data_IF_472760655387
#
_entry.id   IF_472760655387
#
_cell.length_a   1.000
_cell.length_b   1.000
_cell.length_c   1.000
_cell.angle_alpha   90.00
_cell.angle_beta   90.00
_cell.angle_gamma   90.00
#
_symmetry.space_group_name_H-M   'P 1'
#
loop_
_entity.id
_entity.type
_entity.pdbx_description
1 polymer ?
#
# COMPACT_ATOMS: atom_id res chain seq x y z
N UNK A 1 21.35 34.34 36.53
CA UNK A 1 22.38 33.27 35.31
C UNK A 1 22.85 31.80 35.58
N UNK A 2 22.52 30.74 34.52
CA UNK A 2 23.25 30.03 34.87
C UNK A 2 22.26 28.84 34.35
N UNK A 3 22.97 28.23 33.17
CA UNK A 3 22.38 26.82 32.35
C UNK A 3 22.66 26.66 30.67
N UNK A 4 24.00 27.58 30.23
CA UNK A 4 24.81 27.29 29.59
C UNK A 4 25.56 26.63 29.53
N UNK A 5 25.04 25.57 30.24
CA UNK A 5 26.00 23.95 30.44
C UNK A 5 26.21 23.25 28.91
N UNK A 6 27.50 23.96 28.04
CA UNK A 6 27.99 23.17 27.13
C UNK A 6 28.08 21.57 26.56
N UNK A 7 27.12 21.47 25.57
CA UNK A 7 27.00 20.15 24.99
C UNK A 7 28.36 19.64 24.67
N UNK A 8 28.65 18.77 25.43
CA UNK A 8 30.08 17.94 25.32
C UNK A 8 30.21 17.22 23.99
N UNK A 9 31.04 17.18 23.33
CA UNK A 9 30.75 16.43 21.84
C UNK A 9 30.46 15.15 22.10
N UNK A 10 30.51 14.43 23.17
CA UNK A 10 30.70 13.30 23.71
C UNK A 10 29.59 12.78 24.12
N UNK A 11 28.20 13.58 24.36
CA UNK A 11 27.10 13.48 24.92
C UNK A 11 26.11 13.54 23.32
N UNK A 12 26.71 14.54 22.60
CA UNK A 12 25.71 14.88 21.35
C UNK A 12 25.98 13.67 20.55
N UNK A 13 27.33 12.77 20.56
CA UNK A 13 27.29 11.15 20.22
C UNK A 13 26.61 10.39 20.75
N UNK A 14 26.92 10.06 22.39
CA UNK A 14 26.01 9.16 23.09
C UNK A 14 24.35 9.44 22.87
N UNK A 15 23.87 10.85 22.19
CA UNK A 15 22.22 11.01 22.01
C UNK A 15 21.99 10.15 20.66
N UNK A 16 22.95 10.64 19.86
CA UNK A 16 22.55 10.18 18.78
C UNK A 16 22.62 8.36 18.57
N UNK A 17 23.95 7.89 19.47
CA UNK A 17 23.50 6.64 19.19
C UNK A 17 22.53 5.65 19.84
N UNK A 18 22.21 6.43 21.30
CA UNK A 18 20.64 5.97 21.87
C UNK A 18 19.64 6.47 21.22
N UNK A 19 19.59 7.46 20.30
CA UNK A 19 18.35 7.63 19.36
C UNK A 19 18.39 6.21 18.37
N UNK A 20 19.34 6.43 17.51
CA UNK A 20 19.23 5.09 16.72
C UNK A 20 19.19 3.26 17.39
N UNK A 21 19.34 3.26 18.67
CA UNK A 21 19.35 1.79 19.37
C UNK A 21 17.73 2.01 19.43
N UNK A 22 16.79 2.94 20.27
CA UNK A 22 15.51 3.01 20.35
C UNK A 22 14.73 2.69 18.94
N UNK A 23 15.13 3.56 18.10
CA UNK A 23 14.76 3.21 16.46
C UNK A 23 15.08 2.04 16.47
N UNK A 24 15.63 1.75 16.29
CA UNK A 24 16.37 -0.04 15.99
C UNK A 24 15.10 -1.15 16.49
N UNK A 25 15.04 -0.79 17.91
CA UNK A 25 13.78 -1.28 18.76
C UNK A 25 12.82 -1.25 17.98
N UNK A 26 12.22 0.07 18.09
CA UNK A 26 11.08 0.36 17.39
C UNK A 26 10.63 -0.35 15.77
N UNK A 27 11.39 -0.14 15.22
CA UNK A 27 11.72 -0.99 13.65
C UNK A 27 11.09 -2.50 13.97
N UNK A 28 11.95 -3.10 14.81
CA UNK A 28 11.94 -4.47 15.20
C UNK A 28 10.54 -5.02 15.77
N UNK A 29 9.72 -3.78 16.03
CA UNK A 29 7.95 -4.07 16.93
C UNK A 29 8.51 -4.41 18.39
N UNK A 30 9.76 -4.04 18.94
CA UNK A 30 10.21 -4.34 19.73
C UNK A 30 10.18 -2.91 20.94
N UNK A 31 8.45 -2.78 21.34
CA UNK A 31 8.35 -1.57 21.95
C UNK A 31 8.72 -1.40 23.62
N UNK A 32 8.47 -2.81 24.13
CA UNK A 32 8.82 -2.85 25.26
C UNK A 32 10.75 -2.12 25.68
N UNK A 33 11.44 -3.05 25.01
CA UNK A 33 12.76 -2.17 24.92
C UNK A 33 12.99 -0.45 24.13
N UNK A 34 12.39 -0.64 23.17
CA UNK A 34 12.38 1.00 22.96
C UNK A 34 11.62 2.02 24.04
N UNK A 35 10.87 1.05 24.86
CA UNK A 35 10.22 2.30 25.81
C UNK A 35 11.37 2.57 26.88
N UNK A 36 12.26 1.33 27.09
CA UNK A 36 13.17 1.44 27.85
C UNK A 36 14.59 2.25 27.65
N UNK A 37 14.93 2.49 26.77
CA UNK A 37 15.98 3.24 25.86
C UNK A 37 15.89 4.56 26.04
N UNK A 38 13.70 5.05 25.51
CA UNK A 38 14.19 5.86 25.61
C UNK A 38 13.69 6.84 27.05
N UNK A 39 13.14 5.79 27.79
CA UNK A 39 13.38 6.72 29.28
C UNK A 39 14.43 7.01 29.84
N UNK A 40 15.86 6.24 29.49
CA UNK A 40 17.15 6.09 29.63
C UNK A 40 17.66 7.68 29.28
N UNK A 41 17.64 7.49 27.74
CA UNK A 41 17.62 8.69 26.58
C UNK A 41 17.02 10.20 27.87
N UNK A 42 15.82 9.89 28.27
CA UNK A 42 15.31 11.22 28.90
C UNK A 42 15.62 11.18 30.29
N UNK A 43 15.97 10.32 30.91
CA UNK A 43 17.16 10.74 32.65
C UNK A 43 18.28 11.31 32.11
N UNK A 44 19.09 11.48 31.35
CA UNK A 44 20.27 11.62 30.39
C UNK A 44 20.12 12.94 29.79
N UNK A 45 18.99 13.64 29.10
CA UNK A 45 18.70 14.56 28.41
C UNK A 45 16.88 14.54 28.88
N UNK A 46 16.56 15.33 29.57
CA UNK A 46 14.98 15.49 30.19
C UNK A 46 14.63 16.90 29.35
N UNK A 47 15.02 17.18 28.16
CA UNK A 47 13.67 17.90 27.63
C UNK A 47 14.18 17.88 25.99
N UNK A 48 14.72 16.38 25.91
CA UNK A 48 14.79 15.89 24.46
C UNK A 48 13.28 15.47 23.76
N UNK A 49 12.93 16.13 23.10
CA UNK A 49 11.55 16.74 22.35
C UNK A 49 11.60 15.45 21.63
N UNK A 50 12.52 15.01 20.85
CA UNK A 50 12.45 13.89 20.07
C UNK A 50 12.29 12.54 20.64
N UNK A 51 13.46 12.29 21.98
CA UNK A 51 13.22 10.87 22.91
C UNK A 51 12.04 10.96 23.50
N UNK A 52 10.83 11.97 23.50
CA UNK A 52 9.75 12.10 24.26
C UNK A 52 8.48 11.43 23.13
N UNK A 53 8.78 12.24 21.76
CA UNK A 53 7.54 11.74 20.57
C UNK A 53 7.83 10.33 20.51
N UNK A 54 8.99 9.88 20.51
CA UNK A 54 9.52 8.50 20.28
C UNK A 54 8.50 7.29 21.44
N UNK A 55 9.37 7.72 22.89
CA UNK A 55 8.68 6.64 24.28
C UNK A 55 7.30 7.01 23.44
N UNK A 56 6.38 8.34 23.51
CA UNK A 56 5.10 7.86 23.03
C UNK A 56 4.38 7.28 21.91
N UNK A 57 4.94 7.27 21.05
CA UNK A 57 4.85 6.03 19.96
C UNK A 57 4.83 4.77 20.85
N UNK A 58 6.28 4.65 21.72
CA UNK A 58 6.42 3.01 21.86
C UNK A 58 4.91 2.49 22.94
N UNK A 59 5.03 3.86 23.89
CA UNK A 59 3.26 3.60 25.10
C UNK A 59 2.44 3.49 24.46
N UNK A 60 1.73 4.07 22.93
CA UNK A 60 0.85 3.83 22.35
C UNK A 60 0.70 2.68 21.78
N UNK A 61 1.57 1.91 21.35
CA UNK A 61 2.21 0.97 20.87
C UNK A 61 1.49 -0.87 22.15
N UNK A 62 2.02 -0.44 22.93
CA UNK A 62 1.84 -0.67 24.40
C UNK A 62 0.66 -0.91 25.00
N UNK A 63 -0.17 0.11 23.99
CA UNK A 63 -1.62 0.51 25.19
C UNK A 63 -1.72 1.05 26.56
N UNK A 64 -0.23 1.60 26.88
CA UNK A 64 0.10 2.35 27.91
C UNK A 64 -0.75 4.09 27.62
N UNK A 65 -1.38 4.21 27.67
CA UNK A 65 -2.20 5.59 27.08
C UNK A 65 -2.03 6.33 28.62
N UNK A 66 -2.30 6.20 29.68
CA UNK A 66 -2.32 7.35 30.73
C UNK A 66 -0.33 7.64 30.55
N UNK A 67 0.06 6.65 30.33
CA UNK A 67 1.90 7.11 30.44
C UNK A 67 2.03 7.65 29.30
N UNK A 68 1.44 7.68 28.23
CA UNK A 68 1.65 8.54 26.87
C UNK A 68 0.76 9.96 27.17
N UNK A 69 0.07 9.73 27.66
CA UNK A 69 -0.47 11.18 28.04
C UNK A 69 0.58 11.91 28.32
N UNK A 70 0.69 11.77 29.64
CA UNK A 70 1.83 12.44 30.70
C UNK A 70 3.04 12.76 30.13
N UNK A 71 3.58 11.76 29.64
CA UNK A 71 4.70 12.17 28.59
C UNK A 71 4.22 13.47 27.23
N UNK A 72 3.15 13.40 26.60
CA UNK A 72 2.59 14.37 25.86
C UNK A 72 2.44 15.75 26.06
N UNK A 73 1.76 15.81 27.48
CA UNK A 73 1.63 17.28 28.34
C UNK A 73 3.12 17.54 28.62
N UNK A 74 4.25 16.53 28.46
CA UNK A 74 5.59 17.17 28.80
C UNK A 74 5.52 17.99 27.57
N UNK A 75 5.79 16.94 26.70
CA UNK A 75 5.93 17.67 25.12
C UNK A 75 5.52 19.24 24.81
N UNK A 76 4.25 19.32 25.33
CA UNK A 76 3.41 20.44 25.09
C UNK A 76 4.03 21.85 26.17
N UNK A 77 4.64 21.17 27.10
CA UNK A 77 4.70 22.25 28.38
C UNK A 77 6.65 22.94 27.43
N UNK A 78 7.31 22.06 26.93
CA UNK A 78 8.69 22.01 26.42
C UNK A 78 8.59 22.45 24.55
N UNK A 79 7.56 22.32 23.97
CA UNK A 79 7.73 22.57 22.80
C UNK A 79 6.43 23.04 22.71
N UNK A 80 5.85 24.42 22.77
CA UNK A 80 4.33 24.72 22.75
C UNK A 80 3.93 24.53 21.18
N UNK A 81 4.57 25.36 20.10
CA UNK A 81 4.92 24.67 18.88
C UNK A 81 4.85 23.69 18.29
N UNK A 82 4.99 22.15 19.07
CA UNK A 82 4.97 21.24 18.10
C UNK A 82 3.70 20.41 17.71
N UNK A 83 3.60 20.99 16.40
CA UNK A 83 2.44 19.77 15.32
C UNK A 83 2.00 18.67 16.20
N UNK A 84 3.51 17.73 16.20
CA UNK A 84 3.22 15.99 15.95
C UNK A 84 2.71 16.23 17.16
N UNK A 85 2.84 16.60 18.14
CA UNK A 85 2.25 16.75 20.14
C UNK A 85 0.65 17.00 20.16
N UNK A 86 0.41 17.70 19.08
CA UNK A 86 -1.03 18.11 19.15
C UNK A 86 -1.95 16.91 18.33
N UNK A 87 -1.16 16.67 17.21
CA UNK A 87 -1.92 15.31 16.43
C UNK A 87 -1.66 14.11 17.48
N UNK A 88 -0.69 13.58 18.05
CA UNK A 88 -0.67 12.71 18.92
C UNK A 88 -1.53 12.61 19.96
N UNK A 89 -2.00 13.78 21.10
CA UNK A 89 -3.49 13.86 21.77
C UNK A 89 -4.64 13.63 21.06
N UNK A 90 -5.29 14.67 20.02
CA UNK A 90 -6.23 14.03 19.26
C UNK A 90 -6.59 12.66 19.06
N UNK A 91 -5.38 11.63 18.16
CA UNK A 91 -5.20 10.48 18.47
C UNK A 91 -5.31 9.72 19.38
N UNK A 92 -5.16 10.23 20.79
CA UNK A 92 -5.28 10.03 22.27
C UNK A 92 -6.60 9.30 22.55
N UNK A 93 -7.03 10.77 22.68
CA UNK A 93 -8.21 11.03 23.26
C UNK A 93 -9.14 10.42 22.00
N UNK A 94 -9.48 9.74 20.98
CA UNK A 94 -10.23 8.63 20.17
C UNK A 94 -9.62 7.27 20.75
N UNK A 95 -8.66 7.05 20.99
CA UNK A 95 -8.01 5.56 21.71
C UNK A 95 -8.58 5.60 22.94
N UNK A 96 -8.81 6.25 24.01
CA UNK A 96 -9.16 5.70 25.08
C UNK A 96 -10.77 5.88 25.12
N UNK A 97 -11.33 6.37 24.55
CA UNK A 97 -12.95 6.40 24.30
C UNK A 97 -13.57 4.85 23.60
N UNK A 98 -12.77 3.98 23.36
CA UNK A 98 -12.84 2.79 22.74
C UNK A 98 -11.79 1.98 23.24
N UNK A 99 -12.07 1.23 24.65
CA UNK A 99 -10.90 0.38 25.11
C UNK A 99 -11.05 -0.88 24.45
N UNK A 100 -10.61 -1.43 23.01
CA UNK A 100 -10.72 -2.64 22.34
C UNK A 100 -9.64 -2.79 21.58
N UNK A 101 -9.18 -1.31 21.12
CA UNK A 101 -8.77 -1.49 19.72
C UNK A 101 -7.01 -1.74 19.63
N UNK A 102 -6.76 -2.03 21.10
CA UNK A 102 -5.04 -2.74 21.85
C UNK A 102 -4.77 -3.81 21.72
N UNK A 103 -5.38 -4.92 21.32
CA UNK A 103 -5.22 -6.69 21.48
C UNK A 103 -4.97 -7.06 20.09
N UNK A 104 -5.14 -5.94 19.17
CA UNK A 104 -4.26 -6.71 17.87
C UNK A 104 -2.70 -7.00 18.30
N UNK A 105 -2.32 -7.89 18.86
CA UNK A 105 -0.65 -8.09 18.13
C UNK A 105 -0.19 -7.73 17.21
N UNK A 106 -0.06 -6.12 16.77
CA UNK A 106 0.48 -5.69 15.75
C UNK A 106 2.36 -6.33 16.01
N UNK A 107 1.74 -7.57 14.83
CA UNK A 107 3.60 -7.98 14.70
C UNK A 107 3.87 -7.01 13.98
N UNK A 108 5.16 -6.03 14.39
CA UNK A 108 6.04 -5.64 13.50
C UNK A 108 6.73 -6.16 12.19
N UNK A 109 5.32 -5.91 11.21
CA UNK A 109 5.97 -6.30 9.70
C UNK A 109 5.87 -5.01 9.73
N UNK A 110 7.49 -4.41 8.97
CA UNK A 110 7.73 -2.75 8.79
C UNK A 110 6.64 -2.65 7.45
N UNK A 111 6.38 -1.27 7.21
CA UNK A 111 5.72 -1.07 6.41
C UNK A 111 5.22 -1.66 5.26
N UNK A 112 4.28 -2.06 5.13
CA UNK A 112 3.80 -2.95 3.84
C UNK A 112 4.33 -2.76 2.53
N UNK A 113 5.28 -3.52 2.16
CA UNK A 113 5.96 -3.38 0.69
C UNK A 113 4.75 -2.71 -0.21
N UNK A 114 3.20 -3.41 -0.06
CA UNK A 114 2.34 -2.73 -0.96
C UNK A 114 2.03 -1.31 -0.84
N UNK A 115 2.91 -0.32 -0.12
CA UNK A 115 2.65 1.44 -0.25
C UNK A 115 3.48 1.85 -1.21
N UNK A 116 4.58 0.75 -1.61
CA UNK A 116 5.81 1.55 -3.11
C UNK A 116 4.85 1.06 -4.17
N UNK A 117 4.36 2.31 -4.51
CA UNK A 117 3.93 2.49 -6.14
C UNK A 117 4.44 2.44 -7.10
N UNK A 118 4.93 0.78 -7.55
CA UNK A 118 5.71 0.71 -8.78
C UNK A 118 4.57 0.95 -9.97
N UNK A 119 5.26 1.18 -11.18
CA UNK A 119 4.65 1.52 -12.06
C UNK A 119 3.97 0.21 -12.86
N UNK A 120 2.94 -0.18 -13.32
CA UNK A 120 2.61 -1.30 -13.80
C UNK A 120 2.01 -2.19 -13.00
N UNK A 121 2.41 -2.23 -11.92
CA UNK A 121 1.94 -3.69 -11.10
C UNK A 121 1.34 -2.59 -9.88
N UNK A 122 1.67 -1.69 -9.45
CA UNK A 122 0.57 -1.03 -8.40
C UNK A 122 -0.30 0.13 -8.68
N UNK A 123 -1.18 0.04 -8.38
CA UNK A 123 -2.43 1.19 -8.47
C UNK A 123 -3.58 1.78 -7.51
N UNK A 124 -3.88 3.00 -7.34
CA UNK A 124 -4.12 3.73 -6.41
C UNK A 124 -5.91 4.21 -6.80
N UNK A 125 -6.78 3.62 -6.43
CA UNK A 125 -8.08 3.94 -6.67
C UNK A 125 -8.86 3.91 -5.07
N UNK A 126 -10.25 4.45 -5.69
CA UNK A 126 -10.81 5.29 -4.25
C UNK A 126 -12.12 4.19 -4.86
N UNK A 127 -12.50 3.65 -3.60
CA UNK A 127 -13.62 2.54 -3.32
C UNK A 127 -15.30 3.29 -3.60
N UNK A 128 -15.67 2.74 -4.55
CA UNK A 128 -17.25 3.08 -4.79
C UNK A 128 -18.51 1.94 -3.82
N UNK A 129 -19.42 2.40 -3.75
CA UNK A 129 -20.64 1.19 -3.35
C UNK A 129 -19.79 1.41 -2.20
N UNK A 130 -19.68 2.04 -1.08
CA UNK A 130 -19.08 1.79 0.42
C UNK A 130 -20.49 1.26 1.55
N UNK A 131 -20.10 0.45 1.74
CA UNK A 131 -21.36 -0.48 2.69
C UNK A 131 -21.58 0.42 3.36
N UNK A 132 -23.16 0.82 3.38
CA UNK A 132 -23.40 2.55 3.81
C UNK A 132 -24.02 2.65 5.78
N UNK A 133 -23.20 3.86 6.08
CA UNK A 133 -23.51 4.20 7.21
C UNK A 133 -23.27 3.72 8.47
N UNK A 134 -22.31 2.70 8.70
CA UNK A 134 -21.59 2.02 9.57
C UNK A 134 -20.08 1.96 9.77
N UNK A 135 -19.81 3.28 10.38
CA UNK A 135 -18.68 3.67 11.00
C UNK A 135 -17.22 2.89 10.55
N UNK A 136 -16.68 3.27 9.73
CA UNK A 136 -15.42 2.98 9.35
C UNK A 136 -14.54 2.80 10.32
N UNK A 137 -14.89 3.26 11.60
CA UNK A 137 -14.39 3.12 12.82
C UNK A 137 -13.01 1.98 13.36
N UNK A 138 -13.31 0.84 12.35
CA UNK A 138 -12.66 -0.40 12.27
C UNK A 138 -11.25 -0.38 11.17
N UNK A 139 -11.39 0.47 10.26
CA UNK A 139 -10.48 0.67 9.15
C UNK A 139 -9.80 2.07 9.09
N UNK A 140 -8.44 1.59 9.50
CA UNK A 140 -7.19 2.78 9.66
C UNK A 140 -6.58 2.41 8.38
N UNK A 141 -5.94 3.92 7.56
CA UNK A 141 -4.97 3.92 6.62
C UNK A 141 -3.63 2.47 7.24
N UNK A 142 -2.96 1.96 6.48
CA UNK A 142 -2.52 1.18 6.62
C UNK A 142 -3.04 -0.71 6.42
N UNK A 143 -4.34 -0.64 7.02
CA UNK A 143 -4.39 -1.58 6.79
C UNK A 143 -4.81 -2.78 5.90
N UNK A 144 -4.38 -3.39 6.32
CA UNK A 144 -3.94 -5.09 4.69
C UNK A 144 -5.77 -5.18 4.48
N UNK A 145 -5.82 -5.31 3.51
CA UNK A 145 -7.78 -5.58 2.74
C UNK A 145 -7.39 -6.33 1.74
N UNK A 146 -7.97 -7.26 1.50
CA UNK A 146 -8.67 -8.54 0.74
C UNK A 146 -9.32 -8.18 -0.27
N UNK A 147 -8.80 -8.49 -2.02
CA UNK A 147 -9.56 -8.12 -2.99
C UNK A 147 -9.97 -9.63 -3.40
N UNK A 148 -11.45 -9.45 -4.40
CA UNK A 148 -12.04 -10.45 -4.71
C UNK A 148 -12.97 -10.56 -5.60
N UNK A 149 -12.29 -10.77 -7.15
CA UNK A 149 -13.32 -11.10 -8.36
C UNK A 149 -14.90 -12.00 -8.17
N UNK A 150 -15.63 -10.81 -8.40
CA UNK A 150 -16.94 -11.53 -8.60
C UNK A 150 -17.96 -10.82 -9.77
N UNK A 151 -18.56 -11.33 -10.88
CA UNK A 151 -19.67 -10.23 -11.92
C UNK A 151 -18.77 -10.00 -12.29
N UNK A 152 -17.62 -9.88 -13.07
CA UNK A 152 -16.48 -8.94 -13.45
C UNK A 152 -16.19 -7.57 -12.62
N UNK A 153 -16.74 -7.86 -11.39
CA UNK A 153 -16.38 -6.70 -10.42
C UNK A 153 -15.22 -6.76 -9.57
N UNK A 154 -14.68 -6.24 -8.84
CA UNK A 154 -13.83 -6.51 -7.80
C UNK A 154 -14.23 -5.49 -6.87
N UNK A 155 -14.25 -6.64 -5.23
CA UNK A 155 -14.91 -6.06 -4.46
C UNK A 155 -13.37 -6.17 -3.00
N UNK A 156 -13.62 -5.15 -2.17
CA UNK A 156 -12.62 -4.59 -1.12
C UNK A 156 -13.50 -5.48 0.36
N UNK A 157 -12.47 -6.48 1.03
CA UNK A 157 -13.28 -6.91 2.04
C UNK A 157 -11.39 -6.78 3.75
N UNK A 158 -12.18 -6.35 4.22
CA UNK A 158 -11.39 -6.27 5.64
C UNK A 158 -10.76 -7.84 5.88
N UNK A 159 -10.05 -8.23 6.56
CA UNK A 159 -8.83 -9.85 6.98
C UNK A 159 -10.17 -10.16 7.60
N UNK A 160 -11.45 -10.08 8.41
CA UNK A 160 -12.45 -10.59 8.99
C UNK A 160 -13.63 -10.83 8.20
N UNK A 161 -13.45 -10.28 6.54
CA UNK A 161 -14.75 -10.74 5.07
C UNK A 161 -15.75 -9.80 5.65
N UNK A 162 -15.33 -8.46 6.10
CA UNK A 162 -16.68 -7.42 6.07
C UNK A 162 -16.28 -6.92 4.93
N UNK A 163 -17.35 -6.80 3.89
CA UNK A 163 -17.27 -5.92 2.87
C UNK A 163 -17.03 -4.61 2.80
N UNK A 164 -15.90 -3.49 2.55
CA UNK A 164 -15.67 -2.45 2.89
C UNK A 164 -16.17 -1.94 1.50
N UNK A 165 -16.03 -2.19 0.16
CA UNK A 165 -16.50 -1.15 -1.15
C UNK A 165 -16.11 -2.29 -2.36
N UNK A 166 -16.41 -1.42 -3.13
CA UNK A 166 -16.26 -1.81 -4.96
C UNK A 166 -15.34 -0.97 -5.46
N UNK A 167 -14.14 -1.37 -6.31
CA UNK A 167 -13.47 -0.93 -6.82
C UNK A 167 -14.04 -0.31 -8.09
N UNK A 168 -13.35 0.81 -8.19
CA UNK A 168 -13.96 1.73 -9.89
C UNK A 168 -14.48 0.46 -11.16
N UNK A 169 -15.58 0.95 -11.63
CA UNK A 169 -15.79 -0.11 -11.96
C UNK A 169 -14.61 -0.52 -13.66
N UNK A 170 -14.34 0.51 -13.97
CA UNK A 170 -13.21 0.15 -15.68
C UNK A 170 -12.06 -0.60 -15.29
N UNK A 171 -11.75 0.16 -13.89
CA UNK A 171 -10.60 -0.84 -13.21
C UNK A 171 -10.96 -2.18 -12.66
N UNK A 172 -11.89 -2.26 -11.92
CA UNK A 172 -12.72 -3.04 -11.70
C UNK A 172 -12.81 -4.63 -12.62
N UNK A 173 -13.49 -4.05 -13.45
CA UNK A 173 -13.73 -4.90 -14.71
C UNK A 173 -11.98 -5.68 -15.29
N UNK A 174 -11.18 -4.59 -15.68
CA UNK A 174 -9.46 -5.11 -15.59
C UNK A 174 -9.32 -6.10 -14.95
N UNK A 175 -8.94 -5.52 -13.48
CA UNK A 175 -8.90 -6.29 -12.67
C UNK A 175 -9.22 -8.44 -12.31
N UNK A 176 -10.49 -8.20 -12.64
CA UNK A 176 -11.04 -9.19 -12.82
C UNK A 176 -10.88 -10.22 -13.93
N UNK A 177 -11.04 -9.62 -14.98
CA UNK A 177 -10.29 -10.68 -16.09
C UNK A 177 -9.15 -10.80 -15.89
N UNK A 178 -8.36 -10.15 -15.12
CA UNK A 178 -6.90 -10.94 -15.11
C UNK A 178 -6.62 -11.52 -13.36
N UNK A 179 -7.26 -11.52 -12.53
CA UNK A 179 -7.66 -12.46 -11.87
C UNK A 179 -8.11 -14.02 -11.97
N UNK A 180 -8.99 -13.59 -13.52
CA UNK A 180 -9.78 -15.29 -13.50
C UNK A 180 -8.64 -15.48 -14.86
N UNK A 181 -7.48 -14.59 -15.03
CA UNK A 181 -6.51 -15.58 -15.85
C UNK A 181 -5.23 -16.05 -14.43
N UNK A 182 -5.32 -16.00 -13.66
CA UNK A 182 -4.79 -16.41 -12.66
C UNK A 182 -4.00 -15.55 -11.90
N UNK A 183 -3.92 -13.99 -12.43
CA UNK A 183 -3.16 -13.15 -11.00
C UNK A 183 -3.45 -12.79 -10.17
N UNK A 184 -2.29 -12.53 -9.00
CA UNK A 184 -2.98 -12.41 -7.85
C UNK A 184 -2.65 -10.89 -7.68
N UNK A 185 -3.34 -10.37 -5.89
CA UNK A 185 -3.04 -9.12 -6.21
C UNK A 185 -3.51 -8.99 -4.46
N UNK A 186 -2.83 -8.26 -3.62
CA UNK A 186 -2.89 -7.81 -2.61
C UNK A 186 -3.19 -6.49 -2.44
N UNK A 187 -4.14 -5.63 -1.45
CA UNK A 187 -4.50 -4.54 -1.28
C UNK A 187 -4.18 -3.88 0.04
N UNK A 188 -4.57 -2.33 0.48
CA UNK A 188 -3.92 -2.35 1.59
C UNK A 188 -4.86 -0.62 1.35
N UNK A 189 -5.33 0.02 2.69
CA UNK A 189 -6.25 1.04 2.80
C UNK A 189 -4.88 2.19 2.68
N UNK A 190 -4.92 3.16 1.91
CA UNK A 190 -4.09 4.23 1.90
C UNK A 190 -4.50 5.69 2.78
N UNK A 191 -5.96 5.58 2.72
CA UNK A 191 -6.46 6.55 3.31
C UNK A 191 -8.05 6.92 3.53
N UNK A 192 -8.76 7.00 4.63
CA UNK A 192 -9.99 6.97 4.85
C UNK A 192 -10.71 8.71 5.15
N UNK A 193 -11.28 9.24 4.27
CA UNK A 193 -11.83 10.17 4.67
C UNK A 193 -13.17 10.41 4.19
N UNK A 194 -14.03 11.81 4.40
CA UNK A 194 -15.54 11.93 3.79
C UNK A 194 -15.70 11.94 3.20
N UNK A 195 -14.79 12.11 1.98
CA UNK A 195 -15.21 12.00 0.50
C UNK A 195 -14.84 10.10 0.05
N UNK A 196 -14.67 8.98 0.77
CA UNK A 196 -14.30 8.25 0.77
C UNK A 196 -13.60 7.19 1.08
N UNK A 197 -12.96 5.98 0.60
CA UNK A 197 -12.08 4.86 1.18
C UNK A 197 -10.73 5.12 0.08
N UNK A 198 -9.77 5.22 0.20
CA UNK A 198 -8.67 5.16 -0.62
C UNK A 198 -8.14 3.51 -0.86
N UNK A 199 -7.89 2.96 -1.92
CA UNK A 199 -6.83 1.35 -1.29
C UNK A 199 -5.87 1.63 -1.96
N UNK A 200 -4.74 0.94 -2.22
CA UNK A 200 -3.57 0.63 -3.34
C UNK A 200 -3.56 -0.66 -3.67
N UNK A 201 -3.78 -1.33 -4.57
CA UNK A 201 -3.85 -3.04 -4.80
C UNK A 201 -2.20 -2.63 -6.14
N UNK A 202 -1.83 -3.79 -5.22
CA UNK A 202 -0.70 -4.50 -6.11
C UNK A 202 -0.70 -5.62 -6.35
N UNK A 203 -0.02 -6.32 -7.94
CA UNK A 203 -0.02 -7.56 -8.68
C UNK A 203 0.89 -8.48 -7.50
N UNK A 204 1.35 -9.12 -6.70
CA UNK A 204 1.69 -10.31 -6.16
C UNK A 204 2.24 -11.33 -6.82
N UNK A 205 1.21 -11.63 -8.13
CA UNK A 205 1.37 -12.89 -8.82
C UNK A 205 1.14 -12.85 -10.53
N UNK A 206 2.00 -12.74 -10.80
CA UNK A 206 1.50 -12.53 -12.60
C UNK A 206 1.77 -13.80 -13.31
N UNK A 207 0.49 -14.34 -14.36
CA UNK A 207 0.39 -15.44 -14.91
C UNK A 207 1.22 -15.17 -16.02
N UNK A 208 1.89 -16.58 -16.45
CA UNK A 208 2.90 -17.00 -17.54
C UNK A 208 1.81 -16.49 -18.71
N UNK A 209 0.21 -16.68 -18.96
CA UNK A 209 -0.35 -16.10 -19.97
C UNK A 209 -0.42 -14.63 -19.92
N UNK A 210 -0.06 -13.85 -19.25
CA UNK A 210 -0.53 -12.67 -18.97
C UNK A 210 0.68 -11.71 -18.71
N UNK A 211 2.15 -11.89 -19.25
CA UNK A 211 3.21 -11.54 -19.23
C UNK A 211 3.11 -9.98 -20.13
N UNK A 212 2.83 -9.72 -21.14
CA UNK A 212 2.28 -8.73 -21.77
C UNK A 212 1.39 -7.88 -21.20
N UNK A 213 0.52 -8.45 -20.84
CA UNK A 213 -0.56 -7.20 -20.02
C UNK A 213 -0.13 -7.20 -18.75
N UNK A 214 -0.02 -5.16 -18.53
CA UNK A 214 -0.14 -4.49 -17.31
C UNK A 214 -1.23 -4.81 -16.54
N UNK A 215 -1.30 -4.83 -15.15
CA UNK A 215 -2.49 -4.90 -14.29
C UNK A 215 -2.93 -3.21 -13.93
N UNK A 216 -2.14 -2.24 -13.97
CA UNK A 216 -2.24 -0.73 -14.15
C UNK A 216 -1.89 -0.09 -14.85
N UNK A 217 -2.52 0.92 -15.11
CA UNK A 217 -2.30 2.14 -16.34
C UNK A 217 -1.18 2.69 -15.66
N UNK A 218 -0.37 3.14 -16.57
CA UNK A 218 0.71 4.60 -15.76
C UNK A 218 -0.13 5.85 -15.97
N UNK A 219 -0.21 5.92 -14.63
CA UNK A 219 -0.94 7.34 -14.16
C UNK A 219 0.45 8.57 -15.22
N UNK A 220 -0.04 8.91 -15.73
CA UNK A 220 0.91 10.03 -16.03
C UNK A 220 0.63 11.24 -15.03
N UNK A 221 1.26 11.48 -13.81
CA UNK A 221 1.20 12.73 -13.40
C UNK A 221 0.48 13.87 -13.67
N UNK A 222 -0.07 14.17 -13.10
CA UNK A 222 -0.24 15.78 -13.23
C UNK A 222 0.50 16.79 -14.30
N UNK A 223 1.84 16.65 -13.27
CA UNK A 223 2.43 17.51 -13.40
C UNK A 223 3.65 17.40 -15.06
N UNK A 224 3.52 15.94 -15.07
CA UNK A 224 3.99 15.89 -16.24
C UNK A 224 3.20 16.13 -17.87
N UNK A 225 1.74 16.57 -17.43
CA UNK A 225 0.97 17.07 -18.40
C UNK A 225 1.26 18.33 -18.97
N UNK A 226 1.94 19.12 -17.70
CA UNK A 226 2.47 20.38 -18.47
C UNK A 226 3.71 20.58 -19.83
N UNK A 227 4.39 19.44 -19.72
CA UNK A 227 5.33 19.23 -21.04
C UNK A 227 5.12 18.45 -21.79
N UNK A 228 4.06 17.83 -22.28
CA UNK A 228 3.82 17.16 -23.14
C UNK A 228 3.20 18.21 -24.69
N UNK A 229 3.56 18.38 -25.32
CA UNK A 229 3.29 19.20 -26.74
C UNK A 229 1.96 18.94 -27.10
N UNK A 230 0.88 19.95 -27.66
CA UNK A 230 -0.48 19.73 -28.09
C UNK A 230 -0.34 18.00 -28.83
N UNK A 231 0.23 18.06 -29.44
CA UNK A 231 0.76 17.13 -30.59
C UNK A 231 0.70 15.37 -30.03
N UNK A 232 1.47 15.38 -28.91
CA UNK A 232 1.34 14.02 -28.28
C UNK A 232 0.15 14.12 -27.52
N UNK A 233 -0.72 15.16 -26.75
CA UNK A 233 -1.71 15.42 -26.28
C UNK A 233 -2.65 14.66 -27.32
N UNK A 234 -3.21 14.98 -28.18
CA UNK A 234 -3.79 14.35 -29.47
C UNK A 234 -3.62 13.27 -30.06
N UNK A 235 -2.95 12.60 -30.22
CA UNK A 235 -2.22 11.13 -30.04
C UNK A 235 -2.88 10.50 -29.29
N UNK A 236 -2.55 10.63 -28.17
CA UNK A 236 -3.21 9.80 -26.86
C UNK A 236 -5.05 9.99 -27.20
N UNK A 237 -5.41 10.79 -27.32
CA UNK A 237 -6.60 10.65 -27.47
C UNK A 237 -7.26 10.29 -28.70
N UNK A 238 -6.69 10.24 -29.54
CA UNK A 238 -6.95 9.51 -30.97
C UNK A 238 -6.45 8.05 -30.40
N UNK A 239 -5.97 7.74 -29.72
CA UNK A 239 -5.79 6.39 -29.30
C UNK A 239 -6.56 5.56 -28.47
N UNK A 240 -7.06 6.22 -27.40
CA UNK A 240 -8.44 6.39 -26.94
C UNK A 240 -9.73 6.06 -27.92
N UNK A 241 -9.64 7.15 -28.68
CA UNK A 241 -10.93 7.52 -29.25
C UNK A 241 -10.95 6.15 -30.56
N UNK A 242 -9.76 5.45 -31.22
CA UNK A 242 -9.92 4.60 -32.05
C UNK A 242 -9.82 3.32 -31.40
N UNK A 243 -10.30 2.75 -30.56
CA UNK A 243 -10.58 1.57 -29.74
C UNK A 243 -12.00 1.60 -29.72
N UNK A 244 -13.14 2.09 -30.09
CA UNK A 244 -14.28 2.03 -30.10
C UNK A 244 -14.34 1.71 -31.94
N UNK A 245 -14.31 0.16 -32.22
CA UNK A 245 -15.16 -0.13 -33.32
C UNK A 245 -15.56 -1.94 -32.91
N UNK A 246 -16.63 -2.03 -33.83
CA UNK A 246 -17.11 -3.09 -34.47
C UNK A 246 -17.80 -4.06 -33.38
N UNK A 247 -19.17 -3.74 -32.09
CA UNK A 247 -20.14 -4.70 -32.30
C UNK A 247 -20.02 -5.04 -34.04
N UNK A 248 -20.46 -6.63 -34.60
CA UNK A 248 -20.11 -7.54 -35.68
C UNK A 248 -20.66 -8.30 -35.72
N UNK A 249 -21.70 -9.27 -35.25
CA UNK A 249 -22.47 -10.30 -35.91
C UNK A 249 -21.95 -11.46 -36.68
N UNK A 250 -21.68 -12.53 -35.88
CA UNK A 250 -22.06 -13.87 -36.99
C UNK A 250 -22.74 -15.09 -36.27
N UNK A 251 -23.90 -15.24 -35.72
CA UNK A 251 -24.62 -16.87 -36.08
C UNK A 251 -24.45 -17.83 -37.14
N UNK A 252 -24.95 -18.69 -37.17
CA UNK A 252 -25.05 -19.92 -37.86
C UNK A 252 -24.27 -20.12 -38.77
N UNK A 253 -23.77 -21.41 -39.33
CA UNK A 253 -24.78 -22.69 -39.45
C UNK A 253 -23.60 -23.79 -40.38
N UNK A 254 -23.96 -25.06 -40.02
CA UNK A 254 -23.75 -26.28 -41.02
C UNK A 254 -23.31 -25.89 -42.39
N UNK A 255 -22.21 -26.94 -42.75
CA UNK A 255 -22.34 -28.27 -43.46
C UNK A 255 -20.67 -28.87 -43.52
N UNK A 256 -21.55 -29.94 -43.96
CA UNK A 256 -20.21 -31.21 -44.43
C UNK A 256 -19.79 -30.58 -45.96
N UNK A 257 -18.57 -31.19 -45.95
CA UNK A 257 -18.21 -32.25 -46.77
C UNK A 257 -16.62 -32.39 -47.66
N UNK A 258 -16.22 -33.02 -47.32
CA UNK A 258 -15.18 -33.94 -48.31
C UNK A 258 -13.60 -33.29 -49.20
N UNK A 259 -12.65 -33.39 -48.91
CA UNK A 259 -12.19 -34.49 -49.73
C UNK A 259 -10.28 -34.78 -49.27
N UNK A 260 -10.62 -36.16 -49.12
CA UNK A 260 -8.95 -37.00 -48.54
C UNK A 260 -8.20 -37.35 -50.38
N UNK A 261 -7.07 -36.64 -50.13
CA UNK A 261 -5.73 -36.98 -50.82
C UNK A 261 -4.54 -37.63 -50.22
N UNK A 262 -4.42 -38.93 -50.36
CA UNK A 262 -3.22 -39.68 -49.89
C UNK A 262 -2.51 -39.30 -50.87
N UNK A 263 -0.90 -39.32 -50.47
CA UNK A 263 -0.15 -39.19 -51.41
C UNK A 263 0.78 -39.61 -50.23
N UNK A 264 1.38 -40.86 -50.33
CA UNK A 264 2.30 -42.14 -49.92
C UNK A 264 4.24 -42.37 -50.45
N UNK A 265 4.83 -41.64 -49.45
CA UNK A 265 6.20 -42.33 -49.48
C UNK A 265 6.69 -42.23 -50.81
N UNK A 266 8.08 -41.60 -50.89
CA UNK A 266 9.36 -42.10 -51.28
C UNK A 266 10.54 -41.67 -50.23
N UNK A 267 11.11 -42.82 -50.64
CA UNK A 267 12.00 -43.30 -49.33
C UNK A 267 13.42 -42.97 -50.16
N UNK A 268 14.50 -42.06 -49.82
CA UNK A 268 15.96 -42.12 -50.28
C UNK A 268 16.72 -41.48 -49.29
N UNK A 269 17.72 -42.88 -48.35
CA UNK A 269 19.04 -42.24 -48.15
C UNK A 269 20.06 -41.49 -48.69
N UNK A 270 20.84 -41.29 -48.17
CA UNK A 270 22.35 -40.83 -48.69
C UNK A 270 23.20 -39.40 -47.89
N UNK A 271 23.59 -40.31 -46.13
CA UNK A 271 25.07 -40.09 -46.12
C UNK A 271 26.18 -39.05 -46.60
N UNK A 272 26.36 -38.39 -46.17
CA UNK A 272 28.33 -37.43 -46.43
C UNK A 272 28.13 -36.84 -45.36
N UNK A 273 29.02 -36.91 -44.61
CA UNK A 273 30.35 -36.27 -43.72
C UNK A 273 30.65 -34.71 -44.10
N UNK A 274 30.96 -34.52 -42.33
CA UNK A 274 31.92 -33.93 -42.19
C UNK A 274 33.01 -32.48 -43.10
N UNK A 275 33.76 -31.75 -42.31
CA UNK A 275 34.43 -30.62 -42.47
C UNK A 275 33.72 -29.35 -42.54
N UNK A 276 34.35 -28.60 -41.71
CA UNK A 276 35.33 -28.02 -41.05
C UNK A 276 34.67 -26.89 -40.05
#
# INVERSE_FOLDING_TARGET
MDSEATQTPGSAKLKRDLSREAVNHAIQGDWERATEVNKATLELFPNDVEAMNRLVKALIELGSYVDARAVLDRVCEVAPYNNIAKKNRARLDQLVVTPGAAKQTRKAAGAPQIFIEESGKSGTTVLRNISGGKSFAHISPSDQVTVSSDGGAVFVRTMDGQLVGQVEPKLGNRLARLMDGGNKYTAAVVAVNEEGVSVIIRETFKHRSLQNVCSFHAKVKEADKVFMNETVARFVREVDEESDDSDGDQEDDDDDDDEKSLIVEDEIEASWSENE
#
